data_IF_686372142628
#
_entry.id   IF_686372142628
#
_cell.length_a   1.000
_cell.length_b   1.000
_cell.length_c   1.000
_cell.angle_alpha   90.00
_cell.angle_beta   90.00
_cell.angle_gamma   90.00
#
_symmetry.space_group_name_H-M   'P 1'
#
loop_
_entity.id
_entity.type
_entity.pdbx_description
1 polymer ?
#
# COMPACT_ATOMS: atom_id res chain seq x y z
N UNK A 1 -48.08 23.45 -2.42
CA UNK A 1 -46.82 22.19 -1.58
C UNK A 1 -45.54 21.65 -3.12
N UNK A 2 -44.92 22.70 -3.08
CA UNK A 2 -43.86 21.78 -4.41
C UNK A 2 -42.44 22.18 -4.08
N UNK A 3 -42.08 22.01 -2.32
CA UNK A 3 -41.04 22.03 -1.95
C UNK A 3 -40.35 20.69 -1.38
N UNK A 4 -40.82 19.40 -1.81
CA UNK A 4 -40.81 18.05 -1.09
C UNK A 4 -40.23 17.35 -1.75
N UNK A 5 -39.80 17.33 -3.25
CA UNK A 5 -39.55 16.78 -4.39
C UNK A 5 -38.37 16.94 -5.16
N UNK A 6 -37.24 17.66 -4.36
CA UNK A 6 -35.50 17.48 -4.48
C UNK A 6 -35.51 15.84 -4.28
N UNK A 7 -35.52 15.08 -5.32
CA UNK A 7 -34.82 14.33 -5.61
C UNK A 7 -33.69 13.00 -4.34
N UNK A 8 -34.17 11.98 -3.98
CA UNK A 8 -33.80 11.37 -3.42
C UNK A 8 -33.23 10.27 -4.77
N UNK A 9 -31.97 10.86 -5.13
CA UNK A 9 -31.04 10.65 -6.27
C UNK A 9 -31.05 8.90 -5.49
N UNK A 10 -30.67 7.83 -6.55
CA UNK A 10 -30.21 6.51 -6.14
C UNK A 10 -28.71 6.65 -5.82
N UNK A 11 -28.15 6.47 -4.64
CA UNK A 11 -26.55 5.72 -5.03
C UNK A 11 -26.13 5.82 -5.76
N UNK A 12 -26.74 4.83 -6.90
CA UNK A 12 -26.53 4.00 -8.15
C UNK A 12 -26.38 5.31 -9.13
N UNK A 13 -26.89 6.73 -8.79
CA UNK A 13 -27.19 7.31 -10.44
C UNK A 13 -25.82 8.10 -9.79
N UNK A 14 -25.45 8.37 -8.67
CA UNK A 14 -24.01 9.12 -7.97
C UNK A 14 -22.93 8.54 -8.71
N UNK A 15 -22.25 7.45 -8.33
CA UNK A 15 -21.09 6.78 -8.20
C UNK A 15 -19.96 6.93 -9.68
N UNK A 16 -20.86 7.50 -10.51
CA UNK A 16 -20.47 7.30 -12.35
C UNK A 16 -20.42 8.90 -12.19
N UNK A 17 -20.89 9.84 -11.56
CA UNK A 17 -20.57 11.30 -12.14
C UNK A 17 -19.39 11.42 -12.16
N UNK A 18 -18.92 12.25 -13.38
CA UNK A 18 -17.24 12.75 -13.76
C UNK A 18 -17.36 13.67 -12.93
N UNK A 19 -17.78 14.58 -12.03
CA UNK A 19 -17.34 15.20 -11.05
C UNK A 19 -16.60 14.42 -10.48
N UNK A 20 -17.50 13.41 -9.82
CA UNK A 20 -16.94 12.28 -8.62
C UNK A 20 -15.40 11.44 -8.87
N UNK A 21 -15.71 10.73 -10.14
CA UNK A 21 -14.43 9.81 -10.28
C UNK A 21 -13.37 10.21 -9.89
N UNK A 22 -12.70 11.54 -10.21
CA UNK A 22 -11.21 12.41 -9.41
C UNK A 22 -11.20 12.71 -8.45
N UNK A 23 -12.17 12.02 -6.97
CA UNK A 23 -12.08 11.88 -6.05
C UNK A 23 -11.90 10.97 -5.46
N UNK A 24 -12.66 9.77 -6.39
CA UNK A 24 -12.21 8.27 -5.54
C UNK A 24 -11.03 7.86 -6.17
N UNK A 25 -10.79 8.23 -7.27
CA UNK A 25 -8.95 8.23 -7.64
C UNK A 25 -8.21 8.47 -6.88
N UNK A 26 -7.94 10.03 -6.46
CA UNK A 26 -6.79 10.22 -5.32
C UNK A 26 -7.63 9.54 -4.16
N UNK A 27 -8.46 9.92 -3.35
CA UNK A 27 -8.81 8.97 -2.18
C UNK A 27 -8.22 7.09 -2.06
N UNK A 28 -8.87 6.76 -3.23
CA UNK A 28 -8.64 5.44 -3.21
C UNK A 28 -6.68 5.06 -3.52
N UNK A 29 -6.45 6.03 -4.96
CA UNK A 29 -4.82 5.87 -5.04
C UNK A 29 -3.96 6.11 -3.40
N UNK A 30 -4.78 7.10 -2.91
CA UNK A 30 -3.93 7.34 -1.37
C UNK A 30 -4.00 6.66 -0.40
N UNK A 31 -5.03 5.74 -0.45
CA UNK A 31 -5.44 4.43 0.55
C UNK A 31 -4.77 3.03 0.32
N UNK A 32 -4.96 3.09 -1.06
CA UNK A 32 -4.18 2.11 -1.47
C UNK A 32 -2.58 2.27 -1.71
N UNK A 33 -1.95 2.98 -2.19
CA UNK A 33 -0.26 3.38 -1.84
C UNK A 33 -0.22 3.54 -0.49
N UNK A 34 -0.76 4.01 0.85
CA UNK A 34 0.05 3.94 1.65
C UNK A 34 -0.38 2.45 2.39
N UNK A 35 -1.43 1.80 2.14
CA UNK A 35 -1.46 0.32 2.47
C UNK A 35 -0.12 -0.79 2.27
N UNK A 36 -0.20 -0.35 0.67
CA UNK A 36 1.21 -1.15 0.11
C UNK A 36 2.09 -0.55 0.81
N UNK A 37 2.57 0.29 1.09
CA UNK A 37 3.52 1.00 1.53
C UNK A 37 4.02 0.69 3.44
N UNK A 38 2.74 0.32 3.79
CA UNK A 38 2.81 -0.37 5.10
C UNK A 38 3.00 -1.88 5.09
N UNK A 39 2.84 -1.89 4.04
CA UNK A 39 2.65 -3.81 3.87
C UNK A 39 4.18 -3.97 3.58
N UNK A 40 4.86 -3.27 2.86
CA UNK A 40 6.40 -3.12 2.55
C UNK A 40 7.25 -3.42 3.80
N UNK A 41 6.52 -1.85 4.34
CA UNK A 41 7.97 -1.27 5.83
C UNK A 41 7.28 -2.71 7.05
N UNK A 42 6.04 -3.57 7.71
CA UNK A 42 5.58 -4.68 7.90
C UNK A 42 6.53 -5.58 7.41
N UNK A 43 7.35 -5.94 6.79
CA UNK A 43 8.51 -6.72 5.75
C UNK A 43 10.10 -6.02 5.89
N UNK A 44 10.41 -5.27 6.22
CA UNK A 44 11.75 -4.57 6.57
C UNK A 44 12.58 -5.74 7.39
N UNK A 45 13.96 -6.33 6.98
CA UNK A 45 14.62 -6.94 8.25
C UNK A 45 14.82 -6.84 9.44
N UNK A 46 14.67 -5.24 10.00
CA UNK A 46 14.33 -4.96 10.99
C UNK A 46 13.15 -4.76 12.08
N UNK A 47 12.41 -5.11 11.44
CA UNK A 47 10.73 -5.67 12.06
C UNK A 47 10.83 -7.17 12.16
N UNK A 48 10.42 -7.83 13.00
CA UNK A 48 10.13 -8.59 13.58
C UNK A 48 8.65 -8.79 14.33
N UNK A 49 8.14 -10.01 13.62
CA UNK A 49 6.84 -10.04 14.19
C UNK A 49 6.90 -11.50 14.74
N UNK A 50 7.69 -12.25 14.13
CA UNK A 50 7.41 -13.77 14.41
C UNK A 50 8.75 -14.43 15.79
N UNK A 51 9.12 -13.77 16.94
CA UNK A 51 9.94 -14.00 17.76
C UNK A 51 10.28 -15.44 17.81
N UNK A 52 9.54 -16.26 17.34
CA UNK A 52 9.49 -18.19 17.97
C UNK A 52 10.49 -18.51 16.76
N UNK A 53 9.82 -18.30 15.49
CA UNK A 53 10.69 -19.57 13.73
C UNK A 53 11.43 -18.35 13.34
N UNK A 54 11.67 -17.08 13.92
CA UNK A 54 12.10 -16.17 12.51
C UNK A 54 13.16 -14.96 14.06
N UNK A 55 13.35 -15.22 14.55
CA UNK A 55 13.52 -14.39 15.92
C UNK A 55 15.09 -13.12 15.26
N UNK A 56 15.43 -13.22 14.00
CA UNK A 56 16.49 -12.63 13.35
C UNK A 56 16.45 -12.25 12.09
N UNK A 57 15.18 -11.51 11.14
CA UNK A 57 14.73 -12.09 10.17
C UNK A 57 15.77 -11.49 9.50
N UNK A 58 16.51 -10.53 9.85
CA UNK A 58 18.10 -9.83 8.99
C UNK A 58 19.14 -10.71 8.75
N UNK A 59 19.51 -12.14 9.59
CA UNK A 59 19.78 -13.03 8.71
C UNK A 59 19.85 -13.30 7.36
N UNK A 60 18.55 -13.46 6.73
CA UNK A 60 18.20 -13.99 5.56
C UNK A 60 18.58 -12.77 4.33
N UNK A 61 18.66 -11.90 5.40
CA UNK A 61 19.56 -10.70 3.55
C UNK A 61 20.82 -11.36 3.06
N UNK A 62 20.72 -11.61 1.36
CA UNK A 62 22.21 -11.58 1.52
C UNK A 62 22.42 -10.71 0.87
N UNK A 63 24.12 -10.68 0.52
CA UNK A 63 25.15 -9.20 0.26
C UNK A 63 24.70 -8.83 -0.86
N UNK A 64 23.97 -9.29 -2.05
CA UNK A 64 23.93 -9.01 -3.39
C UNK A 64 22.61 -8.46 -3.05
N UNK A 65 21.68 -8.34 -2.22
CA UNK A 65 20.48 -7.96 -2.02
C UNK A 65 20.51 -6.25 -1.70
N UNK A 66 19.43 -5.65 -2.46
CA UNK A 66 18.82 -4.31 -1.90
C UNK A 66 17.94 -4.55 -0.72
N UNK A 67 18.06 -3.92 0.28
CA UNK A 67 17.11 -3.55 1.00
C UNK A 67 16.20 -2.69 1.11
N UNK A 68 16.46 -1.33 0.52
CA UNK A 68 16.43 -0.22 0.76
C UNK A 68 15.06 -0.25 -0.76
N UNK A 69 14.16 0.80 -0.04
CA UNK A 69 13.13 1.34 -1.36
C UNK A 69 13.75 1.51 -2.94
N UNK A 70 14.91 2.27 -2.69
CA UNK A 70 15.24 3.23 -4.05
C UNK A 70 16.92 2.96 -3.81
N UNK A 71 17.87 2.57 -4.58
CA UNK A 71 19.54 2.85 -3.90
C UNK A 71 19.65 3.53 -5.54
N UNK A 72 20.37 4.61 -4.55
CA UNK A 72 20.92 5.67 -5.92
C UNK A 72 21.90 5.22 -6.45
N UNK A 73 22.21 4.34 -6.19
CA UNK A 73 24.10 3.66 -6.71
C UNK A 73 23.78 2.25 -7.01
N UNK A 74 23.30 1.65 -8.14
CA UNK A 74 22.71 0.39 -8.56
C UNK A 74 24.06 -0.68 -8.53
N UNK A 75 24.49 -0.47 -6.69
CA UNK A 75 25.45 -1.69 -6.83
C UNK A 75 24.98 -2.92 -6.59
N UNK A 76 23.54 -2.81 -6.62
CA UNK A 76 23.12 -4.46 -6.18
C UNK A 76 22.51 -4.81 -7.09
N UNK A 77 22.42 -6.42 -7.83
CA UNK A 77 21.86 -7.39 -8.29
C UNK A 77 20.29 -7.62 -7.88
N UNK A 78 20.09 -7.76 -7.21
CA UNK A 78 18.48 -8.06 -6.58
C UNK A 78 18.14 -7.52 -5.50
N UNK A 79 16.63 -7.41 -5.17
CA UNK A 79 15.79 -6.49 -3.89
C UNK A 79 15.55 -7.66 -3.38
N UNK A 80 15.53 -7.19 -2.15
CA UNK A 80 15.40 -8.33 -1.12
C UNK A 80 13.99 -8.09 -0.98
N UNK A 81 13.47 -9.18 -1.10
CA UNK A 81 11.65 -9.61 -0.74
C UNK A 81 11.47 -11.03 0.25
N UNK A 82 10.32 -10.43 1.03
CA UNK A 82 10.36 -11.82 1.76
C UNK A 82 8.46 -12.05 1.63
N UNK A 83 8.45 -13.70 2.17
CA UNK A 83 7.09 -13.99 1.90
C UNK A 83 6.42 -13.70 3.22
N UNK A 84 7.23 -14.18 3.88
CA UNK A 84 6.83 -14.14 5.40
C UNK A 84 7.13 -13.21 7.01
N UNK A 85 5.95 -13.32 7.61
CA UNK A 85 6.30 -11.92 8.28
C UNK A 85 7.49 -12.05 9.45
#
# INVERSE_FOLDING_TARGET
MVAAQAAKKSFWSIWYKTEIIPIYVTVGGAVGLASWYLTRLARHPETVWDRKNNPFPWQNVQQNENTKLHAVNAKFDKFHSRDRL
#
